data_IF_951558040690
#
_entry.id   IF_951558040690
#
_cell.length_a   1.000
_cell.length_b   1.000
_cell.length_c   1.000
_cell.angle_alpha   90.00
_cell.angle_beta   90.00
_cell.angle_gamma   90.00
#
_symmetry.space_group_name_H-M   'P 1'
#
loop_
_entity.id
_entity.type
_entity.pdbx_description
1 polymer ?
#
# COMPACT_ATOMS: atom_id res chain seq x y z
N UNK A 1 -10.49 -14.14 -16.12
CA UNK A 1 -8.98 -13.49 -15.85
C UNK A 1 -7.68 -14.30 -16.58
N UNK A 2 -7.04 -13.21 -17.16
CA UNK A 2 -6.09 -14.36 -17.78
C UNK A 2 -4.59 -13.71 -17.11
N UNK A 3 -3.09 -14.39 -16.85
CA UNK A 3 -2.12 -13.88 -16.37
C UNK A 3 -1.33 -13.07 -17.29
N UNK A 4 -1.36 -11.78 -17.02
CA UNK A 4 -0.36 -10.54 -18.08
C UNK A 4 1.16 -11.14 -18.28
N UNK A 5 1.53 -11.17 -19.01
CA UNK A 5 3.31 -11.87 -19.47
C UNK A 5 3.80 -10.44 -18.56
N UNK A 6 5.26 -11.22 -18.54
CA UNK A 6 6.06 -10.36 -17.58
C UNK A 6 7.09 -9.28 -19.16
N UNK A 7 6.45 -8.17 -18.42
CA UNK A 7 7.22 -6.97 -19.34
C UNK A 7 6.85 -5.58 -19.06
N UNK A 8 7.46 -5.15 -19.32
CA UNK A 8 7.64 -3.18 -19.36
C UNK A 8 5.82 -2.79 -19.76
N UNK A 9 5.69 -2.14 -18.82
CA UNK A 9 4.24 -1.63 -19.13
C UNK A 9 4.02 -0.22 -18.70
N UNK A 10 3.58 0.75 -19.22
CA UNK A 10 2.73 1.84 -18.33
C UNK A 10 2.05 1.54 -17.51
N UNK A 11 2.18 2.15 -15.79
CA UNK A 11 0.94 1.76 -14.89
C UNK A 11 -0.48 2.64 -15.23
N UNK A 12 -0.29 3.27 -16.21
CA UNK A 12 -1.88 3.88 -16.47
C UNK A 12 -2.44 3.07 -17.37
N UNK A 13 -2.11 1.78 -17.63
CA UNK A 13 -2.78 1.08 -18.37
C UNK A 13 -3.92 0.03 -17.35
N UNK A 14 -3.00 0.17 -15.60
CA UNK A 14 -4.01 -0.59 -14.95
C UNK A 14 -4.92 -0.23 -14.29
N UNK A 15 -6.19 -0.82 -14.34
CA UNK A 15 -7.40 -0.01 -13.85
C UNK A 15 -7.26 0.73 -12.52
N UNK A 16 -7.67 1.95 -12.84
CA UNK A 16 -7.57 3.24 -11.48
C UNK A 16 -7.65 2.49 -10.02
N UNK A 17 -8.96 1.63 -9.87
CA UNK A 17 -9.28 0.99 -8.65
C UNK A 17 -8.34 0.23 -8.56
N UNK A 18 -7.61 -0.37 -8.92
CA UNK A 18 -6.75 -1.70 -8.82
C UNK A 18 -5.29 -0.84 -9.00
N UNK A 19 -5.20 -0.04 -9.16
CA UNK A 19 -3.73 0.66 -9.37
C UNK A 19 -3.83 1.90 -7.81
N UNK A 20 -4.71 2.63 -7.48
CA UNK A 20 -5.06 2.90 -6.31
C UNK A 20 -5.18 2.24 -5.15
N UNK A 21 -5.44 1.11 -5.18
CA UNK A 21 -6.03 0.34 -4.23
C UNK A 21 -4.34 -0.50 -3.35
N UNK A 22 -3.96 -0.91 -4.53
CA UNK A 22 -2.21 -1.38 -4.77
C UNK A 22 -1.54 -0.75 -3.92
N UNK A 23 -1.70 0.84 -4.30
CA UNK A 23 -0.83 1.91 -3.96
C UNK A 23 -1.01 2.44 -2.12
N UNK A 24 -2.42 2.20 -2.08
CA UNK A 24 -3.01 2.20 -0.97
C UNK A 24 -2.73 1.40 0.79
N UNK A 25 -2.89 -0.29 -0.57
CA UNK A 25 -2.00 -0.87 0.66
C UNK A 25 -1.17 -1.26 0.77
N UNK A 26 -0.48 -0.95 -0.10
CA UNK A 26 1.71 -0.56 -0.14
C UNK A 26 1.53 0.52 0.87
N UNK A 27 0.89 1.44 1.07
CA UNK A 27 1.17 2.54 2.00
C UNK A 27 0.73 2.04 2.88
N UNK A 28 -0.32 1.67 3.44
CA UNK A 28 -0.61 0.86 4.93
C UNK A 28 0.48 0.27 5.46
N UNK A 29 0.73 -1.06 4.35
CA UNK A 29 1.87 -1.43 5.42
C UNK A 29 3.29 -1.59 5.12
N UNK A 30 3.61 0.33 4.26
CA UNK A 30 4.56 0.91 4.60
C UNK A 30 5.70 0.32 3.62
N UNK A 31 5.00 -0.91 2.39
CA UNK A 31 5.64 -1.23 1.67
C UNK A 31 6.31 -0.60 0.69
N UNK A 32 7.24 -0.14 0.31
CA UNK A 32 8.05 0.81 -0.76
C UNK A 32 8.50 -0.22 -2.37
N UNK A 33 9.38 -1.93 -1.55
CA UNK A 33 9.32 -2.34 -2.58
C UNK A 33 8.86 -2.72 -3.55
N UNK A 34 8.44 -2.32 -4.90
CA UNK A 34 7.62 -2.90 -6.07
C UNK A 34 7.69 -1.84 -7.14
N UNK A 35 7.12 -2.24 -8.22
CA UNK A 35 7.10 -1.55 -9.42
C UNK A 35 5.99 -1.92 -10.31
N UNK A 36 5.08 -1.13 -10.66
CA UNK A 36 3.87 -2.02 -11.89
C UNK A 36 4.83 -1.57 -13.26
N UNK A 37 5.44 -0.63 -13.28
CA UNK A 37 5.94 -0.50 -14.68
C UNK A 37 7.10 -1.47 -15.11
N UNK A 38 7.45 -2.16 -13.91
CA UNK A 38 8.34 -3.25 -14.27
C UNK A 38 7.98 -4.53 -13.92
N UNK A 39 6.55 -4.92 -13.21
CA UNK A 39 6.31 -5.99 -12.59
C UNK A 39 7.39 -6.61 -11.36
N UNK A 40 7.84 -5.22 -10.48
CA UNK A 40 8.43 -6.06 -9.30
C UNK A 40 7.59 -6.24 -7.69
N UNK A 41 7.66 -7.23 -7.71
CA UNK A 41 6.73 -7.48 -6.58
C UNK A 41 4.91 -6.89 -6.97
N UNK A 42 4.81 -7.59 -7.73
CA UNK A 42 3.09 -7.08 -8.94
C UNK A 42 3.46 -8.40 -9.64
N UNK A 43 1.85 -8.87 -9.80
CA UNK A 43 1.02 -10.08 -10.49
C UNK A 43 0.31 -9.29 -11.02
N UNK A 44 0.57 -9.41 -12.84
CA UNK A 44 -0.69 -8.62 -13.32
C UNK A 44 -1.78 -9.57 -13.86
N UNK A 45 -3.03 -9.19 -13.86
CA UNK A 45 -3.41 -9.57 -14.66
C UNK A 45 -4.83 -9.13 -15.48
N UNK A 46 -5.37 -9.49 -16.55
CA UNK A 46 -5.75 -9.18 -17.54
C UNK A 46 -7.44 -9.49 -17.28
N UNK A 47 -8.27 -8.49 -17.13
CA UNK A 47 -9.94 -9.26 -16.84
C UNK A 47 -10.91 -9.19 -18.41
N UNK A 48 -10.20 -8.56 -19.41
CA UNK A 48 -10.56 -8.76 -21.05
C UNK A 48 -10.84 -6.95 -21.04
N UNK A 49 -10.30 -5.98 -20.10
CA UNK A 49 -10.76 -4.52 -20.36
C UNK A 49 -9.26 -3.83 -20.14
N UNK A 50 -9.17 -4.31 -18.96
CA UNK A 50 -8.05 -3.46 -17.87
C UNK A 50 -7.23 -4.34 -17.54
N UNK A 51 -5.74 -4.13 -16.96
CA UNK A 51 -5.23 -4.84 -15.94
C UNK A 51 -5.26 -4.52 -14.65
N UNK A 52 -5.16 -5.68 -13.93
CA UNK A 52 -5.56 -5.70 -12.29
C UNK A 52 -4.05 -6.01 -11.73
N UNK A 53 -3.84 -5.23 -11.01
CA UNK A 53 -2.60 -5.42 -9.85
C UNK A 53 -2.93 -6.19 -8.77
N UNK A 54 -1.67 -7.21 -8.16
CA UNK A 54 -1.67 -7.74 -6.89
C UNK A 54 -0.79 -7.25 -6.68
N UNK A 55 -0.30 -6.93 -5.69
CA UNK A 55 1.13 -6.80 -4.56
C UNK A 55 1.29 -8.06 -4.19
N UNK A 56 2.56 -9.01 -3.68
CA UNK A 56 2.84 -9.99 -3.46
C UNK A 56 4.45 -9.46 -2.36
N UNK A 57 5.10 -10.42 -1.93
CA UNK A 57 6.62 -10.06 -1.46
C UNK A 57 6.34 -9.08 -0.22
N UNK A 58 6.15 -8.97 0.69
CA UNK A 58 5.62 -7.87 1.95
C UNK A 58 6.51 -7.76 2.96
N UNK A 59 8.29 -9.10 2.88
CA UNK A 59 8.70 -8.79 3.74
C UNK A 59 10.03 -7.77 3.90
N UNK A 60 9.99 -6.66 3.06
CA UNK A 60 10.68 -5.64 2.95
C UNK A 60 9.27 -3.92 3.13
N UNK A 61 8.15 -4.84 3.72
CA UNK A 61 7.43 -3.66 4.43
C UNK A 61 7.69 -3.09 5.68
N UNK A 62 7.03 -2.27 6.31
CA UNK A 62 7.79 -0.91 7.41
C UNK A 62 6.52 -2.04 8.72
N UNK A 63 5.54 -2.84 8.15
CA UNK A 63 4.52 -3.49 9.22
C UNK A 63 5.71 -5.12 9.45
N UNK A 64 6.08 -5.56 8.09
CA UNK A 64 7.07 -6.74 9.02
C UNK A 64 8.12 -6.14 9.62
N UNK A 65 8.75 -4.94 9.10
CA UNK A 65 10.30 -4.49 9.69
C UNK A 65 10.95 -5.87 9.70
N UNK A 66 11.53 -6.36 8.76
CA UNK A 66 12.40 -7.44 8.97
C UNK A 66 13.82 -6.98 9.24
N UNK A 67 14.81 -7.64 10.23
CA UNK A 67 15.98 -7.09 10.52
C UNK A 67 16.97 -6.86 9.04
N UNK A 68 16.99 -7.33 8.07
CA UNK A 68 17.37 -7.38 6.85
C UNK A 68 17.09 -6.46 6.35
N UNK A 69 15.68 -6.03 6.36
CA UNK A 69 15.36 -5.40 5.52
C UNK A 69 15.93 -3.72 5.41
N UNK A 70 16.40 -3.22 4.17
CA UNK A 70 17.22 -1.86 5.06
C UNK A 70 16.33 -0.93 3.32
N UNK A 71 15.87 0.67 3.99
CA UNK A 71 15.06 1.73 3.01
C UNK A 71 15.88 1.56 1.96
N UNK A 72 14.84 2.07 0.71
CA UNK A 72 15.22 2.50 -0.58
C UNK A 72 16.24 3.73 -0.88
N UNK A 73 17.16 3.40 -0.99
CA UNK A 73 18.03 4.85 -0.85
C UNK A 73 17.52 6.11 -1.97
N UNK A 74 17.11 5.65 -3.14
CA UNK A 74 16.20 6.52 -3.83
C UNK A 74 15.20 7.19 -3.26
N UNK A 75 14.40 6.92 -2.11
CA UNK A 75 13.30 7.51 -1.22
C UNK A 75 13.68 8.45 -0.11
N UNK A 76 15.14 8.26 -0.13
CA UNK A 76 15.21 9.01 1.47
C UNK A 76 14.72 9.45 2.77
N UNK A 77 14.22 7.77 2.87
CA UNK A 77 14.06 7.63 4.10
C UNK A 77 15.18 6.56 5.01
N UNK A 78 14.91 6.76 6.63
CA UNK A 78 15.88 6.25 7.14
C UNK A 78 15.68 4.97 7.69
N UNK A 79 14.22 4.78 7.77
CA UNK A 79 14.01 3.27 8.28
C UNK A 79 12.92 2.48 6.58
N UNK A 80 12.89 1.43 7.03
CA UNK A 80 11.30 0.71 6.15
C UNK A 80 10.43 1.18 6.85
N UNK A 81 10.03 2.07 7.95
CA UNK A 81 9.04 1.90 8.61
C UNK A 81 8.50 3.15 8.39
N UNK A 82 9.34 3.84 7.59
CA UNK A 82 8.53 5.50 6.88
C UNK A 82 7.91 5.29 5.99
N UNK A 83 6.48 5.60 5.99
CA UNK A 83 5.67 5.58 4.65
C UNK A 83 6.11 6.73 3.54
N UNK A 84 5.89 5.69 2.55
CA UNK A 84 6.25 6.81 0.93
C UNK A 84 4.90 6.40 0.24
N UNK A 85 4.15 7.29 -0.67
CA UNK A 85 3.10 6.98 -1.12
C UNK A 85 3.78 6.61 -2.85
N UNK A 86 3.66 6.10 -3.35
CA UNK A 86 4.00 5.76 -4.41
C UNK A 86 3.09 5.83 -5.60
N UNK A 87 1.91 5.94 -5.47
CA UNK A 87 1.05 6.04 -6.50
C UNK A 87 1.15 6.96 -6.99
N UNK A 88 0.10 7.37 -8.22
CA UNK A 88 0.19 7.91 -9.51
C UNK A 88 -0.96 9.02 -9.17
N UNK A 89 -0.60 10.32 -9.52
CA UNK A 89 -1.24 11.51 -9.60
C UNK A 89 -2.08 11.64 -10.76
N UNK A 90 -1.70 11.06 -11.92
CA UNK A 90 -2.84 10.76 -13.26
C UNK A 90 -3.67 10.05 -13.08
N UNK A 91 -4.81 9.80 -12.07
CA UNK A 91 -5.96 9.04 -11.90
C UNK A 91 -7.21 10.02 -11.28
N UNK A 92 -8.10 9.14 -11.41
CA UNK A 92 -9.55 9.46 -11.46
C UNK A 92 -9.72 9.81 -9.73
N UNK A 93 -10.34 11.06 -9.39
CA UNK A 93 -10.05 11.51 -8.26
C UNK A 93 -10.91 11.01 -7.73
N UNK A 94 -12.34 10.61 -7.98
CA UNK A 94 -13.56 10.35 -7.63
C UNK A 94 -13.46 8.65 -7.27
N UNK A 95 -12.35 8.12 -7.95
CA UNK A 95 -12.03 6.25 -7.05
C UNK A 95 -10.72 6.98 -6.15
N UNK A 96 -10.23 7.97 -5.97
CA UNK A 96 -9.21 8.37 -4.74
C UNK A 96 -10.59 8.65 -3.39
N UNK A 97 -11.46 8.68 -3.60
CA UNK A 97 -12.24 8.98 -2.44
C UNK A 97 -13.10 8.00 -2.38
N UNK A 98 -13.82 7.45 -2.95
CA UNK A 98 -13.83 5.86 -2.58
C UNK A 98 -13.39 5.24 -2.00
N UNK A 99 -12.04 4.73 -2.73
CA UNK A 99 -11.02 4.06 -2.19
C UNK A 99 -10.91 4.52 -0.78
N UNK A 100 -10.26 5.97 -0.47
CA UNK A 100 -10.26 6.16 1.14
C UNK A 100 -11.48 5.97 1.95
N UNK A 101 -12.61 6.22 1.54
CA UNK A 101 -13.92 5.41 2.23
C UNK A 101 -13.73 4.00 2.57
N UNK A 102 -13.56 3.14 1.23
CA UNK A 102 -13.61 1.71 2.05
C UNK A 102 -12.27 1.48 2.63
N UNK A 103 -11.72 2.24 2.85
CA UNK A 103 -10.35 1.80 3.76
C UNK A 103 -10.83 2.04 5.39
N UNK A 104 -11.48 3.15 5.41
CA UNK A 104 -12.20 3.43 6.56
C UNK A 104 -13.46 2.73 7.54
N UNK A 105 -14.38 2.29 6.05
CA UNK A 105 -15.04 1.11 6.15
C UNK A 105 -14.62 -0.03 6.80
N UNK A 106 -13.46 -0.43 6.93
CA UNK A 106 -12.61 -1.49 6.96
C UNK A 106 -11.77 -1.36 8.21
N UNK A 107 -11.61 -0.17 8.63
CA UNK A 107 -10.99 -0.13 10.38
C UNK A 107 -11.32 -0.72 11.41
N UNK A 108 -12.29 -1.04 11.58
CA UNK A 108 -12.91 -2.41 12.78
C UNK A 108 -12.56 -3.51 12.50
N UNK A 109 -12.72 -4.26 10.92
CA UNK A 109 -12.44 -5.49 10.53
C UNK A 109 -11.13 -5.58 10.54
N UNK A 110 -10.09 -4.67 10.31
CA UNK A 110 -8.48 -4.63 10.58
C UNK A 110 -7.86 -5.01 11.76
N UNK A 111 -8.26 -4.01 12.26
CA UNK A 111 -8.09 -4.36 14.19
C UNK A 111 -8.62 -5.40 14.85
N UNK A 112 -9.81 -5.82 14.32
CA UNK A 112 -10.05 -7.30 14.70
C UNK A 112 -9.23 -8.38 14.18
N UNK A 113 -9.03 -8.52 13.28
CA UNK A 113 -7.99 -9.46 12.45
C UNK A 113 -6.82 -9.17 13.14
N UNK A 114 -6.17 -8.13 13.59
CA UNK A 114 -5.29 -7.58 14.46
C UNK A 114 -5.26 -8.16 15.73
N UNK A 115 -6.15 -7.94 16.36
CA UNK A 115 -6.80 -8.58 17.99
C UNK A 115 -6.86 -10.39 17.91
N UNK A 116 -6.68 -11.13 16.60
CA UNK A 116 -7.06 -12.45 16.82
C UNK A 116 -5.66 -12.59 16.80
N UNK A 117 -4.49 -12.34 17.07
CA UNK A 117 -3.27 -12.44 17.04
C UNK A 117 -2.50 -12.27 18.21
N UNK A 118 -3.20 -11.74 19.17
CA UNK A 118 -2.72 -11.24 20.00
C UNK A 118 -1.80 -12.31 21.00
N UNK A 119 -2.33 -13.58 21.13
CA UNK A 119 -1.86 -14.74 21.53
C UNK A 119 -0.79 -15.29 20.90
N UNK A 120 -0.50 -14.62 19.71
CA UNK A 120 0.94 -15.22 18.61
C UNK A 120 1.92 -14.80 19.01
N UNK A 121 1.77 -13.09 19.48
CA UNK A 121 2.42 -12.32 19.52
C UNK A 121 3.44 -12.16 20.76
N UNK A 122 4.37 -11.43 21.06
CA UNK A 122 5.02 -10.96 22.24
C UNK A 122 4.01 -9.63 21.98
N UNK A 123 3.96 -8.88 23.16
CA UNK A 123 2.69 -7.63 23.60
C UNK A 123 3.79 -6.85 23.13
N UNK A 124 5.50 -6.61 23.01
CA UNK A 124 5.88 -5.51 22.00
C UNK A 124 5.29 -6.05 20.62
N UNK A 125 5.95 -6.45 20.28
CA UNK A 125 5.22 -6.67 18.72
C UNK A 125 3.76 -6.48 18.62
N UNK A 126 2.96 -7.36 19.01
CA UNK A 126 1.38 -7.04 19.24
C UNK A 126 1.52 -5.25 18.91
N UNK A 127 1.43 -4.50 20.39
CA UNK A 127 1.71 -2.95 20.49
C UNK A 127 2.24 -2.63 19.07
N UNK A 128 3.28 -2.63 18.78
CA UNK A 128 4.13 -2.27 17.92
C UNK A 128 3.18 -2.44 16.17
N UNK A 129 2.58 -3.54 15.75
CA UNK A 129 1.82 -3.66 15.02
C UNK A 129 0.65 -3.22 14.65
N UNK A 130 -0.50 -2.87 15.70
CA UNK A 130 -1.20 -2.07 16.43
C UNK A 130 -0.95 -0.44 16.19
N UNK A 131 0.10 -0.09 16.80
CA UNK A 131 0.16 1.35 16.56
C UNK A 131 0.43 1.30 15.24
N UNK A 132 1.84 0.41 14.55
CA UNK A 132 2.05 1.28 12.76
C UNK A 132 0.46 0.57 11.84
N UNK A 133 -0.81 0.03 12.02
CA UNK A 133 -1.76 0.08 11.69
C UNK A 133 -2.40 1.28 11.46
N UNK A 134 -2.57 1.49 12.92
CA UNK A 134 -3.50 3.07 14.00
C UNK A 134 -2.67 4.11 12.85
N UNK A 135 -1.56 4.57 12.90
CA UNK A 135 -1.11 5.27 12.10
C UNK A 135 -1.23 5.72 11.15
N UNK A 136 -1.71 4.93 10.21
CA UNK A 136 -2.32 4.40 9.10
C UNK A 136 -3.42 5.37 9.17
N UNK A 137 -4.25 4.66 9.87
CA UNK A 137 -5.80 5.13 9.86
C UNK A 137 -5.94 6.34 10.26
N UNK A 138 -5.22 7.16 11.40
CA UNK A 138 -4.75 8.38 11.67
C UNK A 138 -4.48 9.16 10.23
N UNK A 139 -4.08 8.69 9.21
CA UNK A 139 -4.14 9.59 8.08
C UNK A 139 -5.26 9.42 7.39
N UNK A 140 -5.56 8.39 7.43
CA UNK A 140 -6.91 8.27 6.07
C UNK A 140 -8.04 9.13 6.70
N UNK A 141 -8.18 8.64 7.82
CA UNK A 141 -9.33 9.74 8.95
C UNK A 141 -8.85 11.32 9.01
N UNK A 142 -7.99 11.38 8.67
CA UNK A 142 -7.54 13.16 8.64
C UNK A 142 -7.45 13.77 7.02
N UNK A 143 -8.14 14.49 6.47
CA UNK A 143 -8.65 15.67 5.60
C UNK A 143 -7.51 16.07 4.94
N UNK A 144 -6.49 16.37 5.89
CA UNK A 144 -5.30 17.14 5.96
C UNK A 144 -4.27 16.63 5.90
N UNK A 145 -3.59 15.22 6.60
CA UNK A 145 -2.88 14.14 6.91
C UNK A 145 -3.00 13.78 5.48
N UNK A 146 -4.63 12.90 4.65
CA UNK A 146 -4.40 12.27 3.77
C UNK A 146 -3.78 13.10 2.83
N UNK A 147 -4.63 14.28 2.38
CA UNK A 147 -4.16 15.09 1.36
C UNK A 147 -2.35 15.46 1.06
N UNK A 148 -1.37 15.71 2.39
CA UNK A 148 -0.14 15.78 2.68
C UNK A 148 0.72 14.44 2.70
N UNK A 149 -0.05 13.39 3.10
CA UNK A 149 0.36 12.50 2.76
C UNK A 149 -0.01 11.64 1.28
N UNK A 150 -0.83 11.42 0.80
CA UNK A 150 -1.17 10.48 -0.20
C UNK A 150 -1.05 11.50 -1.35
N UNK A 151 -2.58 12.52 -1.39
CA UNK A 151 -2.58 13.20 -2.69
C UNK A 151 -1.42 14.19 -3.29
N UNK A 152 -0.37 14.91 -1.91
CA UNK A 152 0.50 15.67 -2.56
C UNK A 152 1.72 15.16 -3.02
N UNK A 153 2.11 13.64 -2.10
CA UNK A 153 2.93 12.79 -2.81
C UNK A 153 2.82 11.83 -3.94
N UNK A 154 1.59 11.92 -4.31
CA UNK A 154 1.38 10.86 -5.97
C UNK A 154 2.55 11.79 -6.64
N UNK A 155 2.89 10.71 -7.60
CA UNK A 155 4.35 10.82 -8.55
C UNK A 155 3.27 11.28 -10.40
N UNK A 156 3.78 12.04 -10.75
CA UNK A 156 3.99 12.31 -12.31
C UNK A 156 2.95 13.60 -12.30
#
# INVERSE_FOLDING_TARGET
>A
IKKFAKRRVSPLIVKDSSAINFAMFSYMIGNTDWSMAYQHNVEMFFDGRRLLAIPYDFDHSGLVDAFYAKPNPMLKISSVTERVYRGLCKRDAETFTTMREFYRSKESEIFSVIDSYKENLSEKEFNRVSKYIKSFYDIVNSDVEFRNKILSKCRG
#
